data_IF_177363028260
#
_entry.id   IF_177363028260
#
_cell.length_a   1.000
_cell.length_b   1.000
_cell.length_c   1.000
_cell.angle_alpha   90.00
_cell.angle_beta   90.00
_cell.angle_gamma   90.00
#
_symmetry.space_group_name_H-M   'P 1'
#
loop_
_entity.id
_entity.type
_entity.pdbx_description
1 polymer ?
#
# COMPACT_ATOMS: atom_id res chain seq x y z
N UNK A 1 -2.04 -22.70 3.04
CA UNK A 1 -1.61 -21.56 3.38
C UNK A 1 -0.02 -21.44 3.26
N UNK A 2 0.40 -20.71 2.31
CA UNK A 2 1.76 -20.75 1.55
C UNK A 2 2.43 -20.05 2.89
N UNK A 3 3.62 -20.03 3.14
CA UNK A 3 4.38 -19.52 4.45
C UNK A 3 4.82 -17.84 3.84
N UNK A 4 4.60 -17.02 4.62
CA UNK A 4 4.89 -15.37 4.43
C UNK A 4 6.44 -15.57 4.38
N UNK A 5 6.89 -15.13 3.22
CA UNK A 5 8.85 -15.05 2.96
C UNK A 5 9.04 -13.93 2.87
N UNK A 6 10.05 -13.67 3.60
CA UNK A 6 10.90 -12.46 3.39
C UNK A 6 10.87 -11.63 2.38
N UNK A 7 10.60 -12.28 1.57
CA UNK A 7 10.65 -11.57 0.00
C UNK A 7 9.45 -10.79 -0.18
N UNK A 8 8.19 -11.58 0.38
CA UNK A 8 6.84 -11.21 0.51
C UNK A 8 6.70 -9.49 1.47
N UNK A 9 7.64 -9.85 2.82
CA UNK A 9 7.87 -8.58 3.00
C UNK A 9 8.46 -7.34 2.76
N UNK A 10 9.71 -7.86 2.15
CA UNK A 10 10.47 -6.64 1.42
C UNK A 10 9.42 -6.08 0.49
N UNK A 11 8.52 -7.16 -0.24
CA UNK A 11 8.09 -6.25 -1.54
C UNK A 11 6.80 -5.73 -0.93
N UNK A 12 6.09 -5.79 0.42
CA UNK A 12 4.92 -5.13 0.92
C UNK A 12 6.24 -3.62 1.09
N UNK A 13 7.08 -3.61 1.64
CA UNK A 13 7.65 -2.45 2.22
C UNK A 13 7.93 -1.64 0.96
N UNK A 14 8.43 -2.21 -0.28
CA UNK A 14 8.92 -1.19 -1.29
C UNK A 14 7.21 -0.77 -1.77
N UNK A 15 6.27 -1.33 -1.61
CA UNK A 15 4.83 -0.96 -2.18
C UNK A 15 4.27 0.71 -1.25
N UNK A 16 4.59 0.18 -0.03
CA UNK A 16 4.14 1.40 1.01
C UNK A 16 5.28 2.40 1.00
N UNK A 17 6.94 2.11 0.42
CA UNK A 17 7.90 3.17 0.32
C UNK A 17 8.62 3.13 1.47
N UNK A 18 8.87 2.69 2.01
CA UNK A 18 9.07 2.39 3.25
C UNK A 18 10.28 1.19 3.92
N UNK A 19 11.49 1.87 5.03
CA UNK A 19 12.22 0.93 5.08
C UNK A 19 12.15 0.58 6.77
N UNK A 20 12.90 -0.11 7.04
CA UNK A 20 13.30 -0.74 8.80
C UNK A 20 14.46 -0.03 8.81
N UNK A 21 14.23 0.23 10.08
CA UNK A 21 13.13 0.21 11.29
C UNK A 21 11.89 1.41 11.26
N UNK A 22 10.93 0.98 11.62
CA UNK A 22 9.67 1.47 11.13
C UNK A 22 8.73 1.41 12.28
N UNK A 23 7.94 2.62 12.73
CA UNK A 23 7.17 2.36 13.57
C UNK A 23 5.39 2.29 13.06
N UNK A 24 4.49 1.86 13.89
CA UNK A 24 3.00 1.59 13.41
C UNK A 24 2.78 3.55 12.78
N UNK A 25 3.21 4.45 13.46
CA UNK A 25 2.51 5.67 12.69
C UNK A 25 3.13 5.82 11.44
N UNK A 26 4.51 5.63 10.92
CA UNK A 26 4.97 5.29 10.17
C UNK A 26 4.47 4.61 8.78
N UNK A 27 4.00 3.52 9.11
CA UNK A 27 3.07 2.45 8.42
C UNK A 27 1.89 3.04 7.61
N UNK A 28 1.05 3.60 9.05
CA UNK A 28 -0.19 4.24 8.87
C UNK A 28 -0.49 5.81 7.68
N UNK A 29 0.90 6.58 7.91
CA UNK A 29 1.16 7.66 7.01
C UNK A 29 1.56 6.79 5.91
N UNK A 30 2.47 5.92 5.66
CA UNK A 30 2.40 5.09 4.37
C UNK A 30 1.81 5.12 3.39
N UNK A 31 0.24 4.31 4.44
CA UNK A 31 -0.55 3.48 4.15
C UNK A 31 -1.30 4.86 3.35
N UNK A 32 -1.63 5.97 3.69
CA UNK A 32 -2.44 7.16 3.84
C UNK A 32 -1.65 7.95 2.25
N UNK A 33 -0.40 8.56 2.19
CA UNK A 33 0.19 8.56 1.20
C UNK A 33 -0.14 7.83 -0.05
N UNK A 34 0.21 6.46 0.24
CA UNK A 34 -0.11 5.60 -0.91
C UNK A 34 -1.36 5.77 -1.85
N UNK A 35 -2.22 5.49 -0.63
CA UNK A 35 -4.24 6.02 -0.80
C UNK A 35 -4.60 6.64 -2.01
N UNK A 36 -3.34 8.28 -1.29
CA UNK A 36 -3.94 9.58 -1.84
C UNK A 36 -3.08 9.45 -3.03
N UNK A 37 -1.93 8.86 -3.57
CA UNK A 37 -1.27 8.21 -4.53
C UNK A 37 -1.88 7.97 -5.32
N UNK A 38 -2.67 6.53 -5.34
CA UNK A 38 -3.01 5.84 -6.11
C UNK A 38 -4.65 6.03 -5.92
N UNK A 39 -5.52 7.33 -5.81
CA UNK A 39 -6.73 7.56 -5.65
C UNK A 39 -7.22 7.18 -7.32
N UNK A 40 -7.89 6.57 -7.47
CA UNK A 40 -8.57 6.26 -9.13
C UNK A 40 -8.69 7.57 -9.63
N UNK A 41 -9.97 8.76 -9.37
CA UNK A 41 -10.27 9.42 -9.96
C UNK A 41 -9.18 10.65 -10.21
N UNK A 42 -8.52 11.11 -9.28
CA UNK A 42 -7.19 11.66 -9.17
C UNK A 42 -6.23 11.31 -9.91
N UNK A 43 -5.99 10.34 -9.90
CA UNK A 43 -5.14 9.70 -11.04
C UNK A 43 -4.98 9.47 -12.43
N UNK A 44 -6.54 8.86 -12.36
CA UNK A 44 -7.22 8.59 -14.30
C UNK A 44 -7.53 10.45 -14.15
N UNK A 45 -7.43 11.18 -13.90
CA UNK A 45 -7.61 12.74 -13.70
C UNK A 45 -6.57 13.38 -14.50
N UNK A 46 -4.99 12.81 -14.54
CA UNK A 46 -4.37 13.56 -15.10
C UNK A 46 -3.86 13.28 -15.98
N UNK A 47 -4.70 12.60 -17.11
CA UNK A 47 -4.83 12.69 -18.45
C UNK A 47 -6.26 13.16 -18.84
N UNK A 48 -6.18 13.82 -20.21
CA UNK A 48 -7.22 14.48 -20.97
C UNK A 48 -7.39 13.61 -21.95
N UNK A 49 -7.06 12.28 -22.05
CA UNK A 49 -7.52 11.23 -23.00
C UNK A 49 -8.61 9.68 -22.48
N UNK A 50 -9.83 10.47 -22.73
CA UNK A 50 -10.72 9.27 -21.92
C UNK A 50 -10.41 7.77 -22.61
N UNK A 51 -10.04 7.23 -23.20
CA UNK A 51 -9.33 5.82 -23.66
C UNK A 51 -8.01 5.13 -22.46
N UNK A 52 -7.14 7.07 -22.27
CA UNK A 52 -6.00 6.46 -21.37
C UNK A 52 -7.07 6.54 -19.87
N UNK A 53 -7.96 7.75 -19.58
CA UNK A 53 -8.58 7.59 -18.10
C UNK A 53 -9.22 6.65 -17.58
N UNK A 54 -9.85 5.51 -18.48
CA UNK A 54 -10.09 4.25 -17.78
C UNK A 54 -9.22 3.32 -17.16
N UNK A 55 -8.24 3.05 -18.61
CA UNK A 55 -7.03 2.25 -18.47
C UNK A 55 -5.83 2.50 -17.00
N UNK A 56 -5.96 4.01 -16.68
CA UNK A 56 -5.33 4.42 -15.90
C UNK A 56 -6.17 4.48 -14.40
N UNK A 57 -7.55 4.76 -14.09
CA UNK A 57 -8.11 4.28 -13.51
C UNK A 57 -8.35 2.88 -12.66
N UNK A 58 -8.46 2.03 -13.31
CA UNK A 58 -8.58 0.59 -13.19
C UNK A 58 -7.11 0.31 -12.78
N UNK A 59 -5.84 0.93 -13.49
CA UNK A 59 -4.14 0.69 -12.76
C UNK A 59 -4.41 0.95 -11.47
N UNK A 60 -5.26 2.11 -10.95
CA UNK A 60 -5.23 2.66 -10.06
C UNK A 60 -5.81 2.09 -8.37
N UNK A 61 -7.18 1.42 -8.77
CA UNK A 61 -8.09 0.52 -8.50
C UNK A 61 -6.97 -1.00 -7.79
N UNK A 62 -6.13 -0.91 -9.13
CA UNK A 62 -5.44 -2.16 -8.94
C UNK A 62 -4.11 -1.89 -7.33
N UNK A 63 -3.73 -0.59 -7.70
CA UNK A 63 -2.68 -0.19 -6.22
C UNK A 63 -3.17 -0.27 -5.21
N UNK A 64 -4.59 0.49 -5.48
CA UNK A 64 -4.98 0.41 -4.04
C UNK A 64 -5.14 -0.81 -3.14
N UNK A 65 -6.24 -1.68 -3.82
CA UNK A 65 -6.36 -3.14 -3.41
C UNK A 65 -4.64 -3.45 -3.37
N UNK A 66 -3.42 -3.54 -3.97
CA UNK A 66 -2.15 -3.58 -3.59
C UNK A 66 -1.36 -3.39 -2.02
N UNK A 67 -1.79 -1.66 -2.13
CA UNK A 67 -1.46 -1.15 -1.08
C UNK A 67 -2.04 -1.50 0.52
N UNK A 68 -3.19 -1.90 0.12
CA UNK A 68 -4.18 -2.55 1.40
C UNK A 68 -3.46 -3.84 1.57
N UNK A 69 -2.83 -4.75 1.20
CA UNK A 69 -2.70 -5.71 0.97
C UNK A 69 -1.30 -5.96 1.73
N UNK A 70 -0.48 -4.96 1.23
CA UNK A 70 0.87 -4.51 1.67
C UNK A 70 0.54 -4.37 3.07
N UNK A 71 -0.15 -3.67 3.25
CA UNK A 71 -0.36 -2.58 4.80
C UNK A 71 -0.70 -3.75 6.21
N UNK A 72 -2.16 -4.63 5.61
CA UNK A 72 -2.25 -5.86 6.07
C UNK A 72 -1.20 -6.84 6.38
N UNK A 73 -0.54 -7.26 5.27
CA UNK A 73 0.54 -8.11 5.83
C UNK A 73 1.47 -7.69 6.61
N UNK A 74 2.54 -6.06 6.38
CA UNK A 74 3.25 -5.68 7.53
C UNK A 74 2.74 -4.99 8.95
N UNK A 75 1.49 -5.38 9.25
CA UNK A 75 0.84 -5.11 10.33
C UNK A 75 0.85 -6.05 10.83
N UNK A 76 0.74 -7.20 9.84
CA UNK A 76 0.58 -8.42 11.01
C UNK A 76 1.59 -8.99 11.20
N UNK A 77 3.17 -8.50 10.84
CA UNK A 77 4.08 -8.96 11.19
C UNK A 77 4.95 -7.58 11.89
N UNK A 78 4.35 -6.82 11.90
CA UNK A 78 4.90 -5.64 12.87
C UNK A 78 4.36 -5.18 13.74
N UNK A 79 3.06 -6.09 14.68
CA UNK A 79 2.56 -5.70 15.41
C UNK A 79 3.45 -6.69 16.76
N UNK A 80 4.33 -5.85 17.69
CA UNK A 80 4.62 -6.59 18.91
C UNK A 80 3.52 -5.85 19.86
N UNK A 81 2.68 -6.88 20.12
CA UNK A 81 2.28 -6.81 22.08
C UNK A 81 2.23 -5.45 22.79
N UNK A 82 2.00 -4.37 22.23
CA UNK A 82 0.98 -2.89 22.96
C UNK A 82 -0.31 -2.96 23.05
N UNK A 83 -1.00 -4.23 23.63
CA UNK A 83 -1.72 -4.61 23.92
C UNK A 83 -2.17 -5.00 25.56
N UNK A 84 -1.16 -4.55 26.03
CA UNK A 84 -1.15 -5.26 27.36
C UNK A 84 0.02 -4.25 28.34
N UNK A 85 -0.91 -2.87 28.46
CA UNK A 85 -0.41 -2.45 29.95
C UNK A 85 -1.62 -1.57 30.18
#
# INVERSE_FOLDING_TARGET
>A
MNPITEQDIAHALEVLSLTLPITSEDLERARRVQLYNWNPSRYAGLTNNPKQYMEQYRKAEEMTRTVEAAFALVSAVFVPDDAAH
#
